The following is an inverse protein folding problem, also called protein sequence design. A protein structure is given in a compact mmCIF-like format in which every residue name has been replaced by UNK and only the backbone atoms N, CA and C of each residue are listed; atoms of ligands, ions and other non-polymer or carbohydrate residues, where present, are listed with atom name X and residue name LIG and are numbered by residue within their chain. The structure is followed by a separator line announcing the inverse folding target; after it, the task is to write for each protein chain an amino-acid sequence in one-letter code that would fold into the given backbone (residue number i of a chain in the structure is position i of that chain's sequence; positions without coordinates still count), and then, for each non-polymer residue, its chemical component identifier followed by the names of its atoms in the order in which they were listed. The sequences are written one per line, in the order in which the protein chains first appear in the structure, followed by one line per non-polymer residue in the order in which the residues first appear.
data_IF_391089857214
#
_entry.id   IF_391089857214
#
_cell.length_a   1.000
_cell.length_b   1.000
_cell.length_c   1.000
_cell.angle_alpha   90.00
_cell.angle_beta   90.00
_cell.angle_gamma   90.00
#
_symmetry.space_group_name_H-M   'P 1'
#
loop_
_entity.id
_entity.type
_entity.pdbx_description
1 polymer ?
#
# COMPACT_ATOMS: atom_id res chain seq x y z
N UNK A 1 -0.29 -19.15 10.96
CA UNK A 1 -0.14 -19.93 9.27
C UNK A 1 1.14 -18.41 9.04
N UNK A 2 1.98 -17.95 8.50
CA UNK A 2 2.10 -17.00 8.38
C UNK A 2 1.61 -15.86 7.15
N UNK A 3 1.10 -14.79 7.46
CA UNK A 3 0.34 -13.70 6.68
C UNK A 3 0.95 -13.45 5.47
N UNK A 4 2.33 -13.08 5.33
CA UNK A 4 3.08 -12.44 4.83
C UNK A 4 4.58 -12.82 4.55
N UNK A 5 5.17 -13.20 2.98
CA UNK A 5 6.42 -14.72 3.06
C UNK A 5 7.38 -13.80 2.35
N UNK A 6 7.22 -13.18 1.69
CA UNK A 6 8.17 -11.94 0.78
C UNK A 6 9.64 -11.49 1.68
N UNK A 7 9.92 -11.12 0.75
CA UNK A 7 11.59 -9.96 1.79
C UNK A 7 11.33 -8.79 1.32
N UNK A 8 11.20 -7.88 2.05
CA UNK A 8 11.56 -6.27 1.61
C UNK A 8 12.65 -5.70 2.45
N UNK A 9 12.97 -4.38 1.43
CA UNK A 9 13.63 -3.71 1.78
C UNK A 9 12.62 -1.95 1.80
N UNK A 10 13.47 -0.83 2.13
CA UNK A 10 13.31 0.21 1.89
C UNK A 10 13.74 1.27 1.36
N UNK A 11 13.67 1.75 0.24
CA UNK A 11 15.09 3.06 -0.27
C UNK A 11 14.04 4.17 -0.15
N UNK A 12 15.00 4.95 0.64
CA UNK A 12 14.83 6.17 1.00
C UNK A 12 14.74 7.11 -0.44
N UNK A 13 14.61 8.15 -0.10
CA UNK A 13 14.71 9.05 -1.65
C UNK A 13 15.81 9.94 -1.80
N UNK A 14 16.78 9.95 -0.72
CA UNK A 14 17.97 10.56 -0.92
C UNK A 14 19.08 9.62 -1.53
N UNK A 15 18.41 8.31 -1.25
CA UNK A 15 19.17 7.00 -1.73
C UNK A 15 19.78 7.15 -3.47
N UNK A 16 19.04 7.51 -3.90
CA UNK A 16 19.54 7.21 -5.22
C UNK A 16 18.44 8.20 -6.28
N UNK A 17 19.11 9.31 -7.15
CA UNK A 17 18.19 9.96 -8.23
C UNK A 17 16.91 9.06 -9.22
N UNK A 18 16.74 7.75 -9.02
CA UNK A 18 15.59 6.90 -9.58
C UNK A 18 14.46 7.46 -8.94
N UNK A 19 14.84 7.19 -7.47
CA UNK A 19 13.69 7.57 -6.33
C UNK A 19 12.83 8.45 -6.65
N UNK A 20 13.63 9.74 -6.85
CA UNK A 20 12.95 11.16 -6.92
C UNK A 20 12.58 11.51 -8.67
N UNK A 21 13.14 10.61 -9.57
CA UNK A 21 12.11 10.44 -10.42
C UNK A 21 10.83 9.65 -10.41
N UNK A 22 10.98 8.91 -9.83
CA UNK A 22 9.13 7.64 -9.26
C UNK A 22 8.59 8.70 -8.63
N UNK A 23 8.84 9.41 -7.96
CA UNK A 23 8.45 10.18 -6.65
C UNK A 23 7.61 11.34 -7.85
N UNK A 24 8.23 12.10 -8.43
CA UNK A 24 7.86 13.56 -9.52
C UNK A 24 6.56 12.15 -10.13
N UNK A 25 6.82 11.29 -11.10
CA UNK A 25 5.98 10.42 -11.40
C UNK A 25 4.65 10.37 -10.71
N UNK A 26 4.68 9.42 -9.29
CA UNK A 26 3.48 9.37 -9.02
C UNK A 26 3.19 10.53 -8.24
N UNK A 27 3.44 11.72 -8.00
CA UNK A 27 2.96 13.24 -7.70
C UNK A 27 2.70 13.86 -8.72
N UNK A 28 2.77 13.36 -10.26
CA UNK A 28 2.23 14.11 -11.22
C UNK A 28 0.73 12.97 -11.53
N UNK A 29 0.65 11.71 -11.71
CA UNK A 29 0.13 10.67 -11.83
C UNK A 29 -1.55 11.12 -10.62
N UNK A 30 -0.85 11.27 -9.08
CA UNK A 30 -1.97 11.00 -8.13
C UNK A 30 -2.24 12.33 -7.91
N UNK A 31 -1.51 13.52 -7.94
CA UNK A 31 -2.20 14.91 -7.78
C UNK A 31 -1.90 15.00 -6.44
N UNK A 32 -1.52 14.09 -5.52
CA UNK A 32 -0.59 14.13 -4.27
C UNK A 32 0.66 14.44 -4.20
N UNK A 33 1.24 15.72 -3.34
CA UNK A 33 2.82 16.19 -3.28
C UNK A 33 3.97 15.08 -2.99
N UNK A 34 4.91 14.60 -3.29
CA UNK A 34 5.83 13.30 -3.17
C UNK A 34 6.28 13.91 -1.80
N UNK A 35 5.78 14.69 -0.97
CA UNK A 35 6.52 14.95 0.76
C UNK A 35 5.22 14.01 1.08
N UNK A 36 4.26 13.98 0.95
CA UNK A 36 3.47 12.94 1.61
C UNK A 36 3.67 11.28 1.30
N UNK A 37 5.04 10.89 0.37
CA UNK A 37 5.29 9.46 -0.01
C UNK A 37 5.96 8.90 0.72
N UNK A 38 5.60 7.93 1.57
CA UNK A 38 6.40 6.90 2.21
C UNK A 38 7.84 6.47 1.39
N UNK A 39 8.96 5.99 2.11
CA UNK A 39 10.38 5.37 1.30
C UNK A 39 9.47 4.36 0.49
N UNK A 40 10.41 3.81 -0.47
CA UNK A 40 9.65 3.21 -1.78
C UNK A 40 10.27 1.89 -1.19
N UNK A 41 9.06 0.95 -1.39
CA UNK A 41 9.09 -0.28 -0.31
C UNK A 41 9.58 -1.23 -1.96
N UNK A 42 10.30 -2.30 -1.49
CA UNK A 42 11.29 -3.01 -2.65
C UNK A 42 10.68 -3.93 -2.13
N UNK A 43 10.05 -5.05 -2.62
CA UNK A 43 9.16 -6.34 -2.79
C UNK A 43 9.71 -7.31 -3.70
N UNK A 44 10.73 -8.32 -3.37
CA UNK A 44 10.63 -10.04 -3.50
C UNK A 44 9.92 -11.05 -2.97
N UNK A 45 9.32 -11.55 -4.32
CA UNK A 45 8.51 -12.99 -4.01
C UNK A 45 9.58 -14.16 -4.58
N UNK A 46 10.02 -15.15 -3.97
CA UNK A 46 10.14 -16.64 -4.86
C UNK A 46 9.10 -16.86 -5.02
N UNK A 47 9.31 -18.48 -5.82
CA UNK A 47 8.03 -19.52 -5.80
C UNK A 47 7.69 -19.90 -4.79
N UNK A 48 6.38 -20.14 -4.93
CA UNK A 48 5.56 -20.22 -3.62
C UNK A 48 4.74 -19.27 -2.52
N UNK A 49 5.92 -17.84 -2.50
CA UNK A 49 5.67 -17.20 -1.45
C UNK A 49 4.67 -16.39 -1.50
N UNK A 50 3.80 -15.59 -1.04
CA UNK A 50 2.75 -14.65 -0.78
C UNK A 50 2.46 -13.66 0.02
N UNK A 51 1.36 -12.75 0.14
CA UNK A 51 0.58 -12.27 0.93
C UNK A 51 -0.94 -12.13 1.25
N UNK A 52 -1.24 -12.46 1.89
CA UNK A 52 -2.77 -12.59 2.12
C UNK A 52 -3.49 -11.57 1.90
N UNK A 53 -4.83 -11.06 1.70
CA UNK A 53 -5.45 -10.01 0.97
C UNK A 53 -5.38 -9.00 2.55
N UNK A 54 -4.78 -7.96 2.26
CA UNK A 54 -5.25 -7.09 3.53
C UNK A 54 -5.91 -5.62 3.45
N UNK A 55 -5.85 -4.60 3.92
CA UNK A 55 -6.35 -3.28 3.83
C UNK A 55 -4.88 -2.26 3.76
N UNK A 56 -4.14 -1.77 3.20
CA UNK A 56 -3.18 -0.98 3.12
C UNK A 56 -3.15 0.48 4.68
N UNK A 57 -4.09 0.69 4.43
CA UNK A 57 -4.64 1.59 5.42
C UNK A 57 -5.18 1.15 6.73
N UNK A 58 -4.89 1.92 7.98
CA UNK A 58 -4.73 1.57 9.38
C UNK A 58 -6.33 1.01 9.94
N UNK A 59 -6.55 0.06 9.81
CA UNK A 59 -7.51 -0.26 10.42
C UNK A 59 -8.05 -0.21 11.65
N UNK A 60 -8.78 1.30 12.35
CA UNK A 60 -8.27 1.91 13.67
C UNK A 60 -9.41 0.78 14.32
N UNK A 61 -10.15 0.28 14.60
CA UNK A 61 -11.10 -0.62 14.70
C UNK A 61 -10.33 -1.84 15.87
N UNK A 62 -8.99 -2.16 15.01
CA UNK A 62 -8.48 -3.19 15.40
C UNK A 62 -6.86 -2.74 16.67
N UNK A 63 -7.45 -1.27 16.74
CA UNK A 63 -5.79 -0.90 17.41
C UNK A 63 -6.73 0.23 18.82
N UNK A 64 -8.11 -0.52 19.29
CA UNK A 64 -8.51 0.49 20.16
C UNK A 64 -8.21 0.83 21.60
N UNK A 65 -7.10 -0.05 21.79
CA UNK A 65 -6.84 0.06 23.06
C UNK A 65 -5.18 0.75 23.10
N UNK A 66 -4.84 0.96 21.59
CA UNK A 66 -3.78 1.57 21.35
C UNK A 66 -3.77 2.72 20.85
N UNK A 67 -4.22 4.07 22.02
CA UNK A 67 -4.06 5.20 22.05
C UNK A 67 -2.95 5.97 20.95
N UNK A 68 -1.91 5.56 21.12
CA UNK A 68 -1.19 6.24 20.39
C UNK A 68 -1.16 6.43 18.51
N UNK A 69 -1.24 4.98 18.17
CA UNK A 69 -1.68 4.82 17.20
C UNK A 69 -3.07 5.48 16.52
N UNK A 70 -4.43 5.11 17.43
CA UNK A 70 -5.52 6.17 16.89
C UNK A 70 -5.20 6.96 16.84
N UNK A 71 -4.40 7.98 17.57
CA UNK A 71 -4.33 9.54 17.93
C UNK A 71 -3.57 9.83 16.06
N UNK A 72 -2.63 9.08 15.91
CA UNK A 72 -1.61 9.31 14.64
C UNK A 72 -2.60 9.28 13.39
N UNK A 73 -3.28 8.35 13.41
CA UNK A 73 -4.07 8.05 12.22
C UNK A 73 -5.28 8.29 12.07
N UNK A 74 -5.72 8.77 13.33
CA UNK A 74 -7.44 8.98 12.90
C UNK A 74 -7.24 10.63 13.01
N UNK A 75 -6.35 11.18 13.48
CA UNK A 75 -6.21 12.83 13.43
C UNK A 75 -5.28 13.38 11.99
N UNK A 76 -5.05 12.61 10.92
CA UNK A 76 -4.94 12.28 9.48
C UNK A 76 -3.08 13.34 9.32
N UNK A 77 -2.59 11.97 10.20
CA UNK A 77 -0.96 12.49 10.00
C UNK A 77 -0.47 11.55 9.26
N UNK A 78 -0.97 10.14 9.10
CA UNK A 78 -0.21 8.95 8.96
C UNK A 78 -1.04 7.97 8.80
N UNK A 79 -2.10 7.85 7.94
CA UNK A 79 -2.49 7.14 6.86
C UNK A 79 -2.45 6.96 5.75
N UNK A 80 -2.44 6.07 5.34
CA UNK A 80 -2.58 5.46 3.22
C UNK A 80 -3.74 5.94 2.69
N UNK A 81 -3.74 7.10 1.69
CA UNK A 81 -4.59 7.93 0.86
C UNK A 81 -4.82 6.74 -0.23
N UNK A 82 -3.70 6.36 -0.80
CA UNK A 82 -3.60 5.25 -2.21
C UNK A 82 -2.43 4.91 -1.63
N UNK A 83 -2.19 3.51 -2.67
CA UNK A 83 -0.82 2.68 -3.20
C UNK A 83 -0.52 2.47 -4.52
N UNK A 84 0.47 2.80 -5.20
CA UNK A 84 1.18 2.79 -5.98
C UNK A 84 1.93 1.80 -6.24
N UNK A 85 1.43 0.52 -7.04
CA UNK A 85 2.66 -0.65 -7.65
C UNK A 85 3.32 -0.47 -8.77
N UNK A 86 4.72 -0.70 -8.60
CA UNK A 86 5.33 -0.83 -10.06
C UNK A 86 6.09 -2.59 -10.08
N UNK A 87 5.56 -3.18 -10.83
CA UNK A 87 5.97 -4.53 -11.17
C UNK A 87 7.18 -4.46 -12.14
N UNK A 88 8.18 -4.84 -11.10
CA UNK A 88 10.06 -4.51 -11.97
C UNK A 88 10.41 -5.83 -12.63
N UNK A 89 9.59 -6.74 -13.05
CA UNK A 89 9.61 -8.16 -13.73
C UNK A 89 8.48 -9.01 -14.37
N UNK A 90 8.86 -9.55 -15.54
CA UNK A 90 7.59 -10.58 -15.82
C UNK A 90 7.90 -11.83 -14.50
N UNK A 91 6.36 -12.08 -14.39
CA UNK A 91 6.44 -13.71 -13.78
C UNK A 91 5.42 -14.71 -14.60
N UNK A 92 6.11 -15.84 -14.96
CA UNK A 92 5.67 -16.69 -16.02
C UNK A 92 4.72 -17.23 -15.26
N UNK A 93 4.25 -17.50 -14.09
CA UNK A 93 3.08 -18.09 -13.60
C UNK A 93 2.46 -17.73 -12.38
N UNK A 94 1.56 -17.42 -11.64
CA UNK A 94 0.92 -16.67 -10.76
C UNK A 94 1.24 -15.23 -9.97
N UNK A 95 1.29 -14.59 -8.81
CA UNK A 95 1.72 -13.33 -8.32
C UNK A 95 1.42 -12.24 -8.94
N UNK A 96 -0.41 -12.77 -9.43
CA UNK A 96 -1.33 -11.75 -9.41
C UNK A 96 -1.57 -11.19 -8.09
N UNK A 97 -1.63 -9.42 -8.12
CA UNK A 97 -2.47 -8.74 -7.31
C UNK A 97 -4.25 -8.83 -7.31
N UNK A 98 -4.63 -9.77 -7.13
CA UNK A 98 -6.27 -9.75 -6.47
C UNK A 98 -6.97 -8.82 -5.45
N UNK A 99 -7.78 -8.08 -6.23
CA UNK A 99 -8.53 -7.72 -5.34
C UNK A 99 -9.89 -7.97 -4.85
N UNK A 100 -10.08 -8.94 -3.93
CA UNK A 100 -11.51 -10.14 -4.16
C UNK A 100 -13.05 -9.51 -3.60
N UNK A 101 -12.81 -8.16 -3.44
CA UNK A 101 -13.89 -7.92 -3.25
C UNK A 101 -14.23 -6.64 -4.49
N UNK A 102 -13.23 -7.04 -5.65
CA UNK A 102 -13.82 -5.85 -7.01
C UNK A 102 -14.71 -5.96 -7.39
N UNK A 103 -15.56 -5.34 -8.05
CA UNK A 103 -17.46 -4.92 -8.36
C UNK A 103 -17.81 -5.72 -7.48
N UNK A 104 -18.25 -5.49 -6.08
CA UNK A 104 -19.00 -5.56 -4.81
C UNK A 104 -19.47 -4.12 -4.10
N UNK A 105 -20.01 -4.05 -4.27
CA UNK A 105 -20.44 -2.62 -3.17
C UNK A 105 -19.33 -2.35 -2.04
N UNK A 106 -18.46 -1.61 -1.72
CA UNK A 106 -17.91 -1.57 -0.38
C UNK A 106 -18.52 -0.92 0.46
N UNK A 107 -20.05 -0.47 0.97
CA UNK A 107 -20.39 0.03 1.80
C UNK A 107 -22.11 -0.17 1.36
N UNK A 108 -22.98 -0.33 2.09
CA UNK A 108 -24.22 -0.95 2.04
C UNK A 108 -25.18 0.80 2.24
N UNK A 109 -24.24 1.66 1.90
CA UNK A 109 -25.03 2.56 0.84
C UNK A 109 -25.84 2.15 -0.13
N UNK A 110 -27.55 1.36 0.37
CA UNK A 110 -28.26 1.65 -0.94
C UNK A 110 -28.47 2.97 -1.80
N UNK A 111 -27.84 2.76 -3.12
CA UNK A 111 -28.13 3.89 -4.20
C UNK A 111 -29.37 3.96 -4.33
N UNK A 112 -29.56 5.07 -3.28
CA UNK A 112 -31.34 6.04 -3.69
C UNK A 112 -30.96 6.47 -5.42
N UNK A 113 -30.93 6.64 -6.20
CA UNK A 113 -31.60 7.16 -7.13
C UNK A 113 -32.72 7.41 -7.21
#
# INVERSE_FOLDING_TARGET
AQFRTSKQAWLDNSLAPVVALLDGRVANLTRVPAAHNEPVQLLRYNEGQYYHGHMDWTELELYKDQRSIWHNSHFGHQDRLATVFWYLNDVQEGGETIFPKHGQPICGIESKG
#
